data_IF_052531147265
#
_entry.id   IF_052531147265
#
_cell.length_a   1.000
_cell.length_b   1.000
_cell.length_c   1.000
_cell.angle_alpha   90.00
_cell.angle_beta   90.00
_cell.angle_gamma   90.00
#
_symmetry.space_group_name_H-M   'P 1'
#
loop_
_entity.id
_entity.type
_entity.pdbx_description
1 polymer ?
#
# COMPACT_ATOMS: atom_id res chain seq x y z
N UNK A 1 2.83 -14.06 16.40
CA UNK A 1 3.18 -14.37 15.18
C UNK A 1 2.93 -13.26 14.46
N UNK A 2 3.13 -12.81 13.30
CA UNK A 2 3.54 -11.42 12.68
C UNK A 2 3.47 -11.75 11.07
N UNK A 3 3.09 -10.87 10.19
CA UNK A 3 2.75 -10.97 8.85
C UNK A 3 3.42 -9.23 8.28
N UNK A 4 4.09 -9.60 7.50
CA UNK A 4 4.46 -8.03 6.68
C UNK A 4 3.42 -7.70 6.10
N UNK A 5 2.87 -6.57 5.67
CA UNK A 5 1.39 -6.16 5.24
C UNK A 5 2.14 -5.01 4.29
N UNK A 6 3.48 -4.29 4.37
CA UNK A 6 3.47 -3.36 3.95
C UNK A 6 5.09 -3.30 3.34
N UNK A 7 5.46 -3.84 2.47
CA UNK A 7 6.74 -3.96 1.57
C UNK A 7 7.07 -3.51 0.72
N UNK A 8 8.08 -3.02 0.21
CA UNK A 8 8.48 -2.80 -0.39
C UNK A 8 9.49 -3.17 -1.80
N UNK A 9 9.33 -4.06 -2.89
CA UNK A 9 10.55 -4.34 -3.72
C UNK A 9 11.05 -3.60 -4.87
N UNK A 10 12.32 -3.93 -5.11
CA UNK A 10 12.79 -3.22 -6.27
C UNK A 10 11.91 -2.65 -7.61
N UNK A 11 10.80 -2.98 -7.55
CA UNK A 11 10.06 -2.62 -8.59
C UNK A 11 9.71 -1.40 -8.11
N UNK A 12 9.60 -0.47 -6.70
CA UNK A 12 9.62 0.36 -6.34
C UNK A 12 10.93 1.01 -6.82
N UNK A 13 10.89 1.65 -7.80
CA UNK A 13 12.24 2.57 -8.05
C UNK A 13 12.92 3.42 -7.05
N UNK A 14 14.50 3.54 -7.02
CA UNK A 14 14.56 4.02 -6.00
C UNK A 14 14.36 3.97 -4.68
N UNK A 15 13.46 3.00 -4.30
CA UNK A 15 13.07 3.21 -2.64
C UNK A 15 13.28 1.82 -2.20
N UNK A 16 13.00 0.77 -2.99
CA UNK A 16 13.00 -0.70 -2.79
C UNK A 16 14.61 -1.64 -3.24
N UNK A 17 15.20 -2.02 -2.11
CA UNK A 17 16.32 -2.63 -2.51
C UNK A 17 16.08 -4.34 -3.22
N UNK A 18 15.46 -4.95 -2.79
CA UNK A 18 15.31 -6.61 -2.63
C UNK A 18 13.89 -6.93 -3.91
N UNK A 19 14.72 -8.29 -4.28
CA UNK A 19 13.36 -8.62 -5.13
C UNK A 19 12.62 -9.34 -4.74
N UNK A 20 11.37 -9.51 -5.50
CA UNK A 20 9.91 -10.24 -4.59
C UNK A 20 10.64 -11.61 -3.87
N UNK A 21 11.27 -12.45 -4.85
CA UNK A 21 11.62 -13.75 -4.52
C UNK A 21 12.54 -14.05 -3.10
N UNK A 22 12.91 -12.87 -2.73
CA UNK A 22 13.55 -12.70 -1.29
C UNK A 22 12.62 -12.38 0.12
N UNK A 23 11.70 -11.40 -0.71
CA UNK A 23 10.38 -11.41 0.24
C UNK A 23 9.94 -12.80 0.78
N UNK A 24 9.58 -13.81 -0.28
CA UNK A 24 9.10 -15.15 0.05
C UNK A 24 10.02 -16.23 0.89
N UNK A 25 11.67 -15.91 0.16
CA UNK A 25 12.52 -16.74 0.98
C UNK A 25 12.26 -16.79 2.34
N UNK A 26 12.31 -15.01 3.10
CA UNK A 26 12.56 -14.85 4.04
C UNK A 26 11.36 -14.68 4.61
N UNK A 27 10.20 -14.78 4.43
CA UNK A 27 8.96 -14.97 5.32
C UNK A 27 8.53 -17.06 5.60
N UNK A 28 9.15 -17.36 4.41
CA UNK A 28 9.28 -18.93 4.92
C UNK A 28 10.52 -19.35 6.04
N UNK A 29 11.51 -18.72 5.95
CA UNK A 29 12.57 -18.87 7.05
C UNK A 29 12.14 -18.15 8.43
N UNK A 30 11.41 -17.24 8.56
CA UNK A 30 10.70 -16.69 9.81
C UNK A 30 9.41 -17.32 10.19
N UNK A 31 9.11 -18.48 9.45
CA UNK A 31 7.78 -19.39 9.57
C UNK A 31 6.60 -18.18 9.20
N UNK A 32 6.93 -16.68 8.61
CA UNK A 32 5.53 -16.52 8.41
C UNK A 32 4.40 -16.96 7.38
N UNK A 33 3.70 -16.96 7.41
CA UNK A 33 2.47 -17.99 6.74
C UNK A 33 2.14 -16.90 5.47
N UNK A 34 2.23 -15.64 5.47
CA UNK A 34 1.63 -14.66 4.49
C UNK A 34 2.89 -13.71 4.86
N UNK A 35 2.85 -12.91 3.15
CA UNK A 35 3.80 -12.04 2.85
C UNK A 35 2.82 -10.51 2.17
N UNK A 36 2.91 -9.65 2.34
CA UNK A 36 2.32 -8.62 1.15
C UNK A 36 3.71 -7.99 0.46
N UNK A 37 3.06 -8.03 -1.29
CA UNK A 37 4.09 -6.87 -1.69
C UNK A 37 3.43 -5.54 -1.94
N UNK A 38 3.65 -4.15 -1.76
CA UNK A 38 3.04 -3.09 -1.83
C UNK A 38 4.03 -2.27 -2.89
N UNK A 39 4.01 -2.65 -3.47
CA UNK A 39 5.49 -2.03 -4.55
C UNK A 39 4.46 -0.49 -4.85
N UNK A 40 5.51 0.47 -4.65
CA UNK A 40 4.89 2.39 -5.30
C UNK A 40 4.34 2.24 -6.70
N UNK A 41 3.01 2.79 -6.77
CA UNK A 41 2.12 3.12 -7.85
C UNK A 41 2.17 1.88 -8.83
N UNK A 42 1.73 0.56 -8.52
CA UNK A 42 2.05 -0.53 -9.49
C UNK A 42 2.25 -1.84 -8.51
N UNK A 43 2.07 -3.08 -9.56
CA UNK A 43 1.76 -4.24 -9.08
C UNK A 43 2.88 -5.56 -9.79
N UNK A 44 3.68 -4.44 -10.14
CA UNK A 44 5.36 -5.05 -11.37
C UNK A 44 5.87 -6.49 -10.51
N UNK A 45 6.08 -6.36 -8.94
CA UNK A 45 7.03 -7.42 -8.43
C UNK A 45 5.58 -8.61 -8.23
N UNK A 46 4.28 -8.46 -8.10
CA UNK A 46 3.55 -9.35 -7.40
C UNK A 46 3.29 -10.79 -8.56
N UNK A 47 3.20 -10.71 -9.95
CA UNK A 47 3.33 -11.95 -10.44
C UNK A 47 4.98 -12.78 -10.05
N UNK A 48 6.28 -12.27 -9.59
CA UNK A 48 7.03 -12.63 -9.19
C UNK A 48 6.88 -13.14 -7.60
N UNK A 49 6.71 -12.48 -6.90
CA UNK A 49 6.65 -12.37 -5.33
C UNK A 49 5.03 -13.93 -5.13
N UNK A 50 4.01 -14.02 -5.96
CA UNK A 50 2.79 -14.68 -5.94
C UNK A 50 3.62 -16.45 -5.87
N UNK A 51 4.74 -16.35 -7.68
CA UNK A 51 5.46 -17.78 -7.84
C UNK A 51 6.12 -17.84 -7.03
N UNK A 52 7.35 -16.97 -5.71
CA UNK A 52 8.37 -17.48 -5.28
C UNK A 52 7.39 -17.82 -3.64
N UNK A 53 6.26 -17.03 -3.37
CA UNK A 53 5.48 -17.66 -2.23
C UNK A 53 5.11 -18.67 -2.25
N UNK A 54 4.63 -19.05 -3.94
CA UNK A 54 3.49 -20.48 -3.82
C UNK A 54 4.82 -21.83 -3.47
N UNK A 55 5.89 -22.02 -4.10
CA UNK A 55 7.39 -22.42 -4.08
C UNK A 55 7.33 -22.64 -2.38
N UNK A 56 7.55 -21.89 -2.09
CA UNK A 56 8.33 -21.86 -0.29
C UNK A 56 6.70 -21.93 0.80
N UNK A 57 5.63 -22.17 0.16
CA UNK A 57 4.59 -22.17 1.43
C UNK A 57 4.25 -21.32 1.83
N UNK A 58 4.35 -19.88 1.25
CA UNK A 58 3.92 -18.67 1.98
C UNK A 58 2.52 -18.38 0.77
N UNK A 59 1.90 -17.42 1.84
CA UNK A 59 0.84 -17.18 0.85
C UNK A 59 0.82 -15.46 0.44
N UNK A 60 1.75 -15.34 -0.50
CA UNK A 60 1.57 -13.98 -0.73
C UNK A 60 0.20 -12.92 -0.62
N UNK A 61 0.06 -11.80 -0.63
CA UNK A 61 -0.58 -10.42 -0.51
C UNK A 61 -0.56 -9.71 -1.48
N UNK A 62 -1.15 -9.69 -2.24
CA UNK A 62 -0.96 -7.82 -3.41
C UNK A 62 -1.47 -6.95 -2.92
N UNK A 63 -0.50 -6.07 -3.31
CA UNK A 63 -1.04 -4.35 -3.20
C UNK A 63 -0.33 -3.31 -3.75
N UNK A 64 -0.47 -2.35 -3.57
CA UNK A 64 0.70 -1.22 -4.06
C UNK A 64 0.24 0.00 -3.35
N UNK A 65 1.41 0.80 -3.23
CA UNK A 65 1.53 1.84 -2.40
C UNK A 65 1.17 3.17 -3.46
N UNK A 66 -0.11 3.77 -3.05
CA UNK A 66 -0.63 4.52 -4.40
C UNK A 66 -0.28 6.03 -3.66
N UNK A 67 0.40 6.98 -4.10
CA UNK A 67 0.92 8.42 -4.22
C UNK A 67 -0.38 9.20 -4.68
N UNK A 68 -0.93 9.81 -3.15
CA UNK A 68 -1.85 11.20 -3.67
C UNK A 68 -1.56 11.99 -3.99
N UNK A 69 -2.50 13.02 -4.52
CA UNK A 69 -1.68 14.51 -5.24
C UNK A 69 -1.27 15.09 -3.97
N UNK A 70 -1.88 15.36 -2.78
CA UNK A 70 -0.88 15.95 -1.79
C UNK A 70 0.36 15.73 -1.83
N UNK A 71 0.88 14.75 -1.87
CA UNK A 71 2.13 13.64 -1.63
C UNK A 71 2.09 12.50 -0.86
N UNK A 72 1.45 12.60 -0.26
CA UNK A 72 1.03 11.69 0.97
C UNK A 72 0.96 9.93 0.00
N UNK A 73 0.98 9.10 0.54
CA UNK A 73 0.66 7.55 0.53
C UNK A 73 0.23 6.90 0.62
N UNK A 74 -0.63 6.25 0.38
CA UNK A 74 -1.97 5.34 0.88
C UNK A 74 -1.83 4.21 0.61
N UNK A 75 -1.07 2.98 1.31
CA UNK A 75 -1.05 1.49 0.98
C UNK A 75 -2.45 0.81 1.13
N UNK A 76 -2.30 -0.07 -0.22
CA UNK A 76 -4.12 -0.81 -0.14
C UNK A 76 -3.19 -2.16 -0.63
N UNK A 77 -4.15 -3.10 -0.12
CA UNK A 77 -3.83 -4.59 -0.15
C UNK A 77 -5.02 -5.32 -0.82
N UNK A 78 -5.12 -5.80 -1.44
CA UNK A 78 -6.41 -6.66 -2.24
C UNK A 78 -6.80 -7.74 -1.92
N UNK A 79 -7.60 -7.76 -1.28
CA UNK A 79 -9.28 -8.19 -0.37
C UNK A 79 -9.42 -9.87 -1.02
N UNK A 80 -9.99 -9.64 -2.74
CA UNK A 80 -10.64 -10.44 -3.31
C UNK A 80 -10.26 -9.90 -5.03
N UNK A 81 -11.03 -10.72 -5.99
CA UNK A 81 -10.34 -10.30 -7.25
C UNK A 81 -11.16 -9.18 -7.87
N UNK A 82 -12.21 -8.82 -7.27
CA UNK A 82 -12.72 -6.96 -7.75
C UNK A 82 -11.94 -6.10 -7.07
N UNK A 83 -11.40 -6.19 -5.85
CA UNK A 83 -9.96 -5.39 -5.44
C UNK A 83 -8.69 -5.14 -6.66
N UNK A 84 -8.82 -6.69 -6.98
CA UNK A 84 -7.55 -6.55 -7.96
C UNK A 84 -7.77 -5.46 -8.75
N UNK A 85 -8.21 -5.96 -9.64
CA UNK A 85 -9.76 -5.38 -10.92
C UNK A 85 -9.37 -3.87 -10.70
N UNK A 86 -9.93 -3.30 -9.45
CA UNK A 86 -10.21 -2.23 -9.08
C UNK A 86 -8.79 -1.37 -8.91
N UNK A 87 -8.08 -2.03 -8.12
CA UNK A 87 -6.66 -1.72 -7.94
C UNK A 87 -5.87 -1.83 -9.75
N UNK A 88 -5.98 -2.23 -10.49
CA UNK A 88 -5.26 -1.96 -11.65
C UNK A 88 -5.94 -1.18 -12.53
N UNK A 89 -7.11 -0.45 -12.46
CA UNK A 89 -8.14 0.45 -12.62
C UNK A 89 -7.48 1.12 -12.31
N UNK A 90 -7.31 1.41 -11.07
CA UNK A 90 -6.73 2.74 -10.25
C UNK A 90 -5.45 3.58 -10.84
N UNK A 91 -4.47 2.38 -11.02
CA UNK A 91 -3.32 2.45 -11.46
C UNK A 91 -3.17 2.86 -12.78
N UNK A 92 -4.03 2.57 -13.61
CA UNK A 92 -4.02 2.78 -15.25
C UNK A 92 -4.53 4.08 -15.58
N UNK A 93 -5.71 4.63 -14.74
CA UNK A 93 -6.57 6.13 -14.51
C UNK A 93 -5.07 7.00 -13.97
N UNK A 94 -4.68 6.62 -12.39
CA UNK A 94 -3.65 7.53 -11.97
C UNK A 94 -2.42 7.98 -13.48
N UNK A 95 -1.92 6.51 -14.10
CA UNK A 95 -1.19 6.97 -15.01
C UNK A 95 -1.34 7.63 -16.42
N UNK A 96 -2.46 7.67 -16.42
CA UNK A 96 -3.21 7.57 -17.91
C UNK A 96 -2.86 9.77 -18.33
N UNK A 97 -2.26 9.91 -19.22
CA UNK A 97 -1.86 10.90 -19.22
C UNK A 97 -0.91 11.93 -18.18
N UNK A 98 -0.40 11.22 -17.33
CA UNK A 98 1.01 11.17 -16.06
C UNK A 98 2.32 11.41 -17.14
N UNK A 99 3.03 12.31 -16.73
CA UNK A 99 4.45 11.92 -17.12
C UNK A 99 4.75 11.14 -16.26
N UNK A 100 6.16 10.25 -16.66
CA UNK A 100 6.76 9.47 -16.02
C UNK A 100 7.05 9.57 -15.05
N UNK A 101 6.81 9.36 -13.61
CA UNK A 101 7.22 9.73 -12.11
C UNK A 101 6.41 10.84 -11.31
N UNK A 102 5.53 10.94 -12.42
CA UNK A 102 4.38 12.70 -11.72
C UNK A 102 3.10 11.79 -11.50
N UNK A 103 2.80 10.48 -11.75
CA UNK A 103 1.57 10.29 -11.55
C UNK A 103 0.81 10.02 -10.20
N UNK A 104 -0.40 10.55 -10.03
CA UNK A 104 -0.70 10.65 -8.71
C UNK A 104 -2.28 10.72 -8.60
N UNK A 105 -3.17 10.28 -7.89
CA UNK A 105 -4.37 10.71 -7.36
C UNK A 105 -4.86 11.47 -6.54
N UNK A 106 -6.14 12.23 -7.16
CA UNK A 106 -6.64 13.11 -5.51
C UNK A 106 -7.37 12.13 -4.73
N UNK A 107 -7.34 12.18 -3.38
CA UNK A 107 -8.20 11.27 -2.56
C UNK A 107 -9.64 11.11 -2.66
N UNK A 108 -9.91 11.89 -3.09
CA UNK A 108 -11.69 11.71 -3.55
C UNK A 108 -11.85 10.94 -5.17
N UNK A 109 -10.50 10.92 -6.17
CA UNK A 109 -10.86 10.03 -7.19
C UNK A 109 -10.80 8.43 -6.88
N UNK A 110 -10.41 8.30 -5.59
CA UNK A 110 -9.95 6.84 -5.39
C UNK A 110 -11.80 6.02 -4.95
N UNK A 111 -12.45 6.72 -4.70
CA UNK A 111 -13.23 6.51 -4.07
C UNK A 111 -14.23 5.02 -4.86
N UNK A 112 -14.35 5.21 -6.65
CA UNK A 112 -14.95 4.16 -7.23
C UNK A 112 -14.09 2.94 -7.40
N UNK A 113 -13.08 2.88 -6.98
CA UNK A 113 -12.03 2.09 -6.63
C UNK A 113 -11.67 0.92 -6.04
N UNK A 114 -12.55 1.50 -4.32
CA UNK A 114 -12.22 1.27 -3.56
C UNK A 114 -12.84 -0.12 -2.86
N UNK A 115 -13.77 -0.43 -3.66
CA UNK A 115 -14.38 -1.93 -3.52
C UNK A 115 -13.11 -3.28 -3.52
N UNK A 116 -13.22 -3.96 -2.18
CA UNK A 116 -12.55 -5.54 -2.24
C UNK A 116 -11.29 -5.08 -2.02
N UNK A 117 -10.74 -3.57 -1.58
CA UNK A 117 -9.74 -3.08 -1.43
C UNK A 117 -9.36 -3.07 0.43
N UNK A 118 -8.58 -3.37 1.03
CA UNK A 118 -7.97 -2.76 2.64
C UNK A 118 -6.98 -1.82 2.37
N UNK A 119 -7.34 -0.89 2.89
CA UNK A 119 -6.35 0.59 3.31
C UNK A 119 -5.92 0.55 4.36
N UNK A 120 -4.10 0.57 4.71
CA UNK A 120 -4.04 1.37 5.58
C UNK A 120 -3.35 2.74 5.49
N UNK A 121 -3.48 3.47 6.55
CA UNK A 121 -3.33 4.78 6.75
C UNK A 121 -2.20 5.52 5.91
N UNK A 122 -0.61 4.98 5.81
CA UNK A 122 0.65 4.95 5.10
C UNK A 122 1.61 5.41 6.01
N UNK A 123 1.96 4.89 7.13
CA UNK A 123 3.15 5.13 8.00
C UNK A 123 2.59 6.75 8.29
N UNK A 124 4.63 7.02 8.32
CA UNK A 124 4.95 8.32 8.23
C UNK A 124 4.52 8.84 6.70
N UNK A 125 4.32 8.28 5.95
CA UNK A 125 4.31 8.93 4.20
C UNK A 125 2.95 9.40 4.25
N UNK A 126 1.77 8.64 5.30
CA UNK A 126 0.32 9.12 5.24
C UNK A 126 -0.44 10.07 5.33
N UNK A 127 -1.12 10.40 4.86
CA UNK A 127 -2.19 11.29 4.76
C UNK A 127 -2.40 12.08 6.20
N UNK A 128 -2.31 10.84 7.07
CA UNK A 128 -2.78 11.35 8.67
C UNK A 128 -1.51 11.70 9.14
N UNK A 129 -0.27 11.11 9.18
CA UNK A 129 0.67 11.66 9.76
C UNK A 129 1.16 13.00 9.22
N UNK A 130 1.46 13.44 8.03
CA UNK A 130 1.30 14.64 7.29
C UNK A 130 0.65 15.64 7.92
N UNK A 131 -0.67 15.19 7.91
CA UNK A 131 -1.26 16.81 8.35
C UNK A 131 -1.24 16.67 9.98
N UNK A 132 -0.97 15.79 10.99
CA UNK A 132 -0.65 15.69 12.45
C UNK A 132 0.81 16.29 12.52
N UNK A 133 1.75 15.85 11.68
CA UNK A 133 3.11 16.68 11.31
C UNK A 133 2.58 18.71 11.47
N UNK A 134 1.68 18.64 10.60
CA UNK A 134 1.55 20.10 10.18
C UNK A 134 0.88 21.15 11.47
N UNK A 135 0.15 20.02 12.56
CA UNK A 135 -1.03 20.24 13.54
C UNK A 135 -2.12 20.58 12.80
N UNK A 136 -2.20 19.64 11.89
CA UNK A 136 -3.88 20.03 11.62
C UNK A 136 -4.61 18.86 11.96
N UNK A 137 -4.93 18.92 12.76
CA UNK A 137 -5.56 17.23 13.70
C UNK A 137 -7.21 17.41 13.03
N UNK A 138 -7.56 18.20 12.70
CA UNK A 138 -9.56 18.58 12.66
C UNK A 138 -9.01 17.78 10.81
N UNK A 139 -8.04 18.41 10.22
CA UNK A 139 -7.82 17.38 8.73
C UNK A 139 -7.18 15.92 8.79
N UNK A 140 -6.86 15.80 9.67
CA UNK A 140 -6.62 14.34 9.56
C UNK A 140 -7.58 13.67 9.73
N UNK A 141 -7.98 13.93 11.36
CA UNK A 141 -9.69 13.28 11.33
C UNK A 141 -10.89 13.34 10.26
N UNK A 142 -11.06 14.56 9.26
CA UNK A 142 -11.64 14.70 8.34
C UNK A 142 -10.86 13.59 7.22
N UNK A 143 -9.73 13.58 6.94
CA UNK A 143 -9.04 12.76 6.12
C UNK A 143 -9.60 11.11 6.59
N UNK A 144 -9.14 10.74 7.69
CA UNK A 144 -9.67 9.66 8.02
C UNK A 144 -11.31 8.77 7.97
N UNK A 145 -11.99 9.87 8.31
CA UNK A 145 -13.32 9.64 8.07
C UNK A 145 -13.29 9.56 6.72
N UNK A 146 -12.95 10.29 5.50
CA UNK A 146 -13.09 10.07 4.41
C UNK A 146 -13.06 8.30 3.84
N UNK A 147 -11.49 7.86 4.65
CA UNK A 147 -10.72 6.80 4.23
C UNK A 147 -11.93 6.05 4.74
N UNK A 148 -12.59 5.93 5.72
CA UNK A 148 -13.36 5.33 6.46
C UNK A 148 -14.73 5.23 5.57
N UNK A 149 -15.36 6.31 4.85
CA UNK A 149 -16.44 6.26 4.36
C UNK A 149 -16.35 5.40 2.54
N UNK A 150 -14.98 5.49 2.43
CA UNK A 150 -15.25 5.21 0.93
C UNK A 150 -14.40 3.12 1.34
N UNK A 151 -13.86 3.00 2.30
CA UNK A 151 -13.30 1.68 2.09
C UNK A 151 -14.12 0.68 3.32
N UNK A 152 -15.00 1.51 3.92
CA UNK A 152 -15.33 1.05 4.98
C UNK A 152 -14.48 0.97 6.40
N UNK A 153 -15.53 0.31 7.65
CA UNK A 153 -14.55 0.12 8.96
C UNK A 153 -13.84 -1.07 9.15
N UNK A 154 -14.27 -1.96 8.11
CA UNK A 154 -13.73 -3.27 8.62
C UNK A 154 -12.75 -3.41 7.55
N UNK A 155 -12.06 -2.41 6.53
CA UNK A 155 -11.14 -2.48 5.80
C UNK A 155 -11.08 -1.62 5.67
N UNK A 156 -10.76 -0.49 6.55
CA UNK A 156 -9.96 0.66 6.55
C UNK A 156 -8.87 0.88 8.22
N UNK A 157 -7.47 0.41 8.13
CA UNK A 157 -6.71 0.30 9.63
C UNK A 157 -5.94 1.42 9.44
N UNK A 158 -5.40 2.16 10.81
CA UNK A 158 -4.48 2.87 10.87
C UNK A 158 -3.42 2.06 10.96
N UNK A 159 -2.25 2.96 10.38
CA UNK A 159 -1.21 1.87 10.33
C UNK A 159 -0.22 2.65 11.08
N UNK A 160 0.75 1.85 12.09
CA UNK A 160 1.82 2.29 12.95
C UNK A 160 2.87 1.83 12.60
N UNK A 161 3.81 2.45 12.06
CA UNK A 161 5.41 2.25 11.91
C UNK A 161 6.20 2.56 13.00
N UNK A 162 7.35 2.17 13.72
CA UNK A 162 8.26 2.21 14.82
C UNK A 162 9.35 2.43 14.48
N UNK A 163 9.96 2.56 13.34
CA UNK A 163 11.58 2.71 13.36
C UNK A 163 11.73 3.47 14.44
N UNK A 164 13.45 3.76 15.17
CA UNK A 164 13.58 3.69 15.87
C UNK A 164 14.09 4.83 15.89
N UNK A 165 13.81 6.07 15.10
CA UNK A 165 14.48 7.32 14.81
C UNK A 165 14.11 8.08 16.14
N UNK A 166 14.89 8.91 16.56
CA UNK A 166 14.86 9.44 17.63
C UNK A 166 14.20 11.14 17.43
N UNK A 167 14.22 11.78 16.26
CA UNK A 167 13.32 12.42 16.06
C UNK A 167 12.23 12.75 15.36
N UNK A 168 11.13 11.24 15.13
CA UNK A 168 9.85 11.07 14.60
C UNK A 168 9.28 10.73 15.73
#
# INVERSE_FOLDING_TARGET
MFIELHAQSAFSFLEGAEHPEAFAAEAARLEMPAVALVDRDGVYGAPRLTRAAANAGVKPIVGSEITLADGSRLPLLVEDREGYQNLCRLITRMKLGAPKGAAAIALDDLEPYAAGLVCLTGGARGPLALRLAAGDVDGARRALARLVAMFGRSSCFVEIQRHFLRDQ
#
